data_IF_257184356937
#
_entry.id   IF_257184356937
#
_cell.length_a   1.000
_cell.length_b   1.000
_cell.length_c   1.000
_cell.angle_alpha   90.00
_cell.angle_beta   90.00
_cell.angle_gamma   90.00
#
_symmetry.space_group_name_H-M   'P 1'
#
loop_
_entity.id
_entity.type
_entity.pdbx_description
1 polymer ?
#
# COMPACT_ATOMS: atom_id res chain seq x y z
N UNK A 1 12.97 9.06 -11.06
CA UNK A 1 13.17 7.92 -9.69
C UNK A 1 12.20 6.62 -10.28
N UNK A 2 12.43 5.67 -9.82
CA UNK A 2 11.72 3.93 -10.07
C UNK A 2 10.90 3.98 -9.39
N UNK A 3 10.04 3.41 -10.14
CA UNK A 3 8.88 3.53 -9.78
C UNK A 3 8.46 1.81 -9.59
N UNK A 4 7.66 1.42 -9.05
CA UNK A 4 7.57 -0.34 -8.81
C UNK A 4 6.04 -0.59 -8.37
N UNK A 5 5.45 -1.84 -9.18
CA UNK A 5 4.55 -2.43 -8.72
C UNK A 5 4.44 -3.35 -7.65
N UNK A 6 3.78 -4.06 -6.79
CA UNK A 6 4.03 -5.45 -5.98
C UNK A 6 3.40 -5.42 -5.36
N UNK A 7 2.86 -7.06 -5.21
CA UNK A 7 1.72 -7.64 -4.51
C UNK A 7 2.16 -7.85 -3.27
N UNK A 8 2.45 -8.43 -1.95
CA UNK A 8 2.15 -8.96 -0.71
C UNK A 8 1.63 -8.79 0.00
N UNK A 9 2.19 -9.41 1.55
CA UNK A 9 1.59 -9.73 2.56
C UNK A 9 1.93 -8.17 3.81
N UNK A 10 0.64 -7.66 4.20
CA UNK A 10 0.73 -6.92 4.90
C UNK A 10 1.18 -7.40 6.47
N UNK A 11 2.93 -7.82 6.76
CA UNK A 11 3.52 -8.22 7.57
C UNK A 11 3.44 -7.60 9.55
N UNK A 12 2.73 -6.65 9.29
CA UNK A 12 2.85 -5.16 10.25
C UNK A 12 1.54 -4.85 10.50
N UNK A 13 1.63 -4.37 11.43
CA UNK A 13 0.06 -3.54 11.66
C UNK A 13 0.67 -2.06 11.43
N UNK A 14 -0.37 -1.37 10.61
CA UNK A 14 0.29 -0.06 9.83
C UNK A 14 0.28 0.72 10.98
N UNK A 15 1.59 1.51 10.96
CA UNK A 15 1.60 2.63 11.62
C UNK A 15 0.99 3.95 11.54
N UNK A 16 0.33 4.48 12.01
CA UNK A 16 -0.41 6.08 11.70
C UNK A 16 0.09 6.97 12.27
N UNK A 17 0.59 7.91 12.04
CA UNK A 17 1.09 9.36 13.18
C UNK A 17 0.94 10.54 12.03
N UNK A 18 1.01 11.69 13.20
CA UNK A 18 0.27 13.00 12.21
C UNK A 18 1.86 13.73 12.85
N UNK A 19 2.56 14.21 12.13
CA UNK A 19 3.64 14.82 12.28
C UNK A 19 3.24 16.41 12.82
N UNK A 20 3.93 16.85 13.34
CA UNK A 20 3.66 18.35 14.63
C UNK A 20 3.06 19.41 12.86
N UNK A 21 3.66 19.12 12.22
CA UNK A 21 2.88 20.10 10.77
C UNK A 21 1.60 19.55 10.50
N UNK A 22 1.29 18.65 11.05
CA UNK A 22 -0.22 18.02 10.61
C UNK A 22 -0.40 17.17 9.77
N UNK A 23 0.87 16.61 9.58
CA UNK A 23 1.22 15.43 7.85
C UNK A 23 0.82 14.08 8.22
N UNK A 24 -0.09 13.45 7.75
CA UNK A 24 -0.26 11.91 8.27
C UNK A 24 0.48 11.34 7.08
N UNK A 25 1.22 10.07 8.01
CA UNK A 25 1.97 9.19 8.00
C UNK A 25 1.50 8.28 8.13
N UNK A 26 1.49 6.74 6.98
CA UNK A 26 1.21 5.58 7.42
C UNK A 26 2.56 4.90 6.78
N UNK A 27 2.68 3.72 7.69
CA UNK A 27 3.72 2.65 7.07
C UNK A 27 3.87 1.38 7.71
N UNK A 28 4.48 0.37 6.94
CA UNK A 28 3.97 -0.39 7.64
C UNK A 28 4.77 -1.84 6.59
N UNK A 29 5.31 -3.18 6.80
CA UNK A 29 6.18 -3.80 6.35
C UNK A 29 5.28 -4.75 5.24
N UNK A 30 6.27 -5.18 4.24
CA UNK A 30 5.25 -5.69 3.08
C UNK A 30 6.16 -6.33 2.64
N UNK A 31 5.61 -7.93 2.77
CA UNK A 31 6.31 -8.88 2.77
C UNK A 31 5.91 -9.73 1.21
N UNK A 32 6.58 -9.82 0.12
CA UNK A 32 6.37 -10.18 -1.07
C UNK A 32 6.81 -11.50 -1.15
N UNK A 33 6.35 -12.68 -1.34
CA UNK A 33 7.08 -13.72 -1.54
C UNK A 33 6.56 -14.61 -2.90
N UNK A 34 7.69 -14.70 -3.77
CA UNK A 34 7.33 -15.25 -5.03
C UNK A 34 7.19 -16.61 -4.76
N UNK A 35 6.49 -17.42 -5.73
CA UNK A 35 5.75 -18.88 -5.47
C UNK A 35 6.39 -19.45 -7.05
N UNK A 36 7.17 -20.47 -6.71
CA UNK A 36 7.25 -21.28 -8.12
C UNK A 36 6.74 -22.56 -8.16
N UNK A 37 7.00 -23.11 -9.39
CA UNK A 37 6.28 -24.50 -9.30
C UNK A 37 7.83 -25.34 -9.15
N UNK A 38 7.62 -26.52 -8.17
CA UNK A 38 8.66 -26.86 -7.88
C UNK A 38 8.41 -28.29 -9.22
N UNK A 39 9.40 -29.18 -10.10
CA UNK A 39 9.07 -29.94 -10.81
C UNK A 39 9.57 -30.94 -10.34
N UNK A 40 10.69 -31.18 -8.86
CA UNK A 40 11.08 -32.21 -8.27
C UNK A 40 10.25 -32.55 -7.12
N UNK A 41 9.16 -31.50 -6.24
CA UNK A 41 8.21 -31.88 -5.85
C UNK A 41 6.91 -32.01 -6.45
N UNK A 42 6.87 -31.62 -7.86
CA UNK A 42 5.57 -31.35 -8.45
C UNK A 42 4.23 -30.70 -7.48
N UNK A 43 4.70 -29.52 -6.81
CA UNK A 43 3.71 -28.59 -6.62
C UNK A 43 4.73 -27.69 -5.95
N UNK A 44 3.49 -26.32 -5.95
CA UNK A 44 3.92 -24.51 -6.02
C UNK A 44 4.49 -24.74 -4.09
N UNK A 45 6.09 -24.19 -4.09
CA UNK A 45 6.66 -23.69 -2.95
C UNK A 45 6.64 -22.07 -3.05
N UNK A 46 6.63 -21.81 -2.28
CA UNK A 46 7.43 -20.23 -1.77
C UNK A 46 8.73 -19.97 -1.45
N UNK A 47 9.27 -19.37 -3.00
CA UNK A 47 10.70 -18.30 -2.96
C UNK A 47 11.15 -17.94 -1.69
N UNK A 48 11.77 -17.51 -1.92
CA UNK A 48 12.28 -15.97 -1.35
C UNK A 48 11.44 -14.99 -0.75
N UNK A 49 11.44 -14.52 0.64
CA UNK A 49 10.82 -13.48 0.69
C UNK A 49 11.32 -11.90 0.51
N UNK A 50 10.69 -11.15 -0.10
CA UNK A 50 11.54 -9.83 -0.26
C UNK A 50 10.54 -8.78 0.65
N UNK A 51 11.12 -8.51 1.35
CA UNK A 51 10.91 -7.06 2.63
C UNK A 51 11.21 -5.67 1.96
N UNK A 52 9.59 -5.22 1.86
CA UNK A 52 9.73 -3.61 1.95
C UNK A 52 9.08 -2.74 2.69
N UNK A 53 9.43 -1.75 3.36
CA UNK A 53 9.24 -0.55 3.98
C UNK A 53 8.50 0.15 3.13
N UNK A 54 6.66 0.37 3.25
CA UNK A 54 5.74 0.89 2.29
C UNK A 54 5.22 2.05 2.90
N UNK A 55 5.26 3.31 2.60
CA UNK A 55 5.27 4.18 3.38
C UNK A 55 4.30 5.38 2.77
N UNK A 56 3.07 5.79 3.46
CA UNK A 56 1.92 6.91 2.19
C UNK A 56 1.96 8.14 3.29
N UNK A 57 1.53 9.08 2.57
CA UNK A 57 1.30 10.13 3.58
C UNK A 57 -0.13 10.99 2.73
N UNK A 58 -0.79 11.97 3.74
CA UNK A 58 -1.95 12.52 3.48
C UNK A 58 -2.86 11.89 3.48
N UNK A 59 -3.78 12.10 2.20
CA UNK A 59 -4.83 11.27 2.41
C UNK A 59 -5.06 9.94 2.04
N UNK A 60 -3.70 9.42 1.33
CA UNK A 60 -3.75 7.88 1.18
C UNK A 60 -3.08 7.53 2.24
N UNK A 61 -2.58 7.70 3.08
CA UNK A 61 -2.36 7.81 4.56
C UNK A 61 -2.99 7.35 5.75
N UNK A 62 -3.95 7.95 5.29
CA UNK A 62 -5.04 8.11 6.03
C UNK A 62 -6.07 7.25 6.10
N UNK A 63 -6.20 7.06 4.28
CA UNK A 63 -6.95 5.66 3.74
C UNK A 63 -6.63 4.38 3.92
N UNK A 64 -5.01 4.31 4.10
CA UNK A 64 -4.51 2.75 4.60
C UNK A 64 -4.33 2.61 5.11
N UNK A 65 -4.73 3.56 6.30
CA UNK A 65 -4.75 3.11 7.78
C UNK A 65 -6.14 2.85 8.05
N UNK A 66 -7.38 3.27 7.58
CA UNK A 66 -8.54 2.59 7.54
C UNK A 66 -9.14 1.39 6.96
N UNK A 67 -7.94 1.16 6.00
CA UNK A 67 -8.11 -0.01 4.66
C UNK A 67 -7.88 -1.13 5.54
N UNK A 68 -6.42 -0.73 5.66
CA UNK A 68 -5.44 -1.84 5.46
C UNK A 68 -5.21 -2.83 7.20
N UNK A 69 -4.79 -3.95 7.42
CA UNK A 69 -4.86 -4.59 8.62
C UNK A 69 -3.36 -5.88 8.11
N UNK A 70 -3.23 -5.70 9.39
CA UNK A 70 -2.47 -6.76 9.24
C UNK A 70 -2.27 -8.21 8.62
N UNK A 71 -2.11 -8.58 7.16
CA UNK A 71 -2.15 -10.38 7.18
C UNK A 71 -3.34 -9.93 6.16
N UNK A 72 -3.25 -8.50 5.42
CA UNK A 72 -4.00 -7.96 4.27
C UNK A 72 -3.43 -8.86 3.03
N UNK A 73 -4.06 -9.03 1.83
CA UNK A 73 -2.95 -8.98 0.43
C UNK A 73 -3.09 -7.80 -0.31
N UNK A 74 -2.10 -7.11 -0.13
CA UNK A 74 -2.30 -5.90 -1.26
C UNK A 74 -1.16 -5.73 -2.60
N UNK A 75 -2.00 -4.89 -3.11
CA UNK A 75 -1.26 -4.54 -4.16
C UNK A 75 -0.87 -2.75 -3.77
N UNK A 76 0.73 -2.58 -4.06
CA UNK A 76 1.29 -1.18 -3.74
C UNK A 76 1.51 -0.63 -5.38
N UNK A 77 1.97 0.53 -5.83
CA UNK A 77 2.91 0.95 -6.52
C UNK A 77 3.20 2.32 -5.83
N UNK A 78 3.92 2.71 -6.29
CA UNK A 78 4.61 3.77 -5.60
C UNK A 78 6.19 3.60 -6.12
N UNK A 79 7.49 4.97 -5.88
CA UNK A 79 8.67 5.44 -6.07
C UNK A 79 9.62 4.59 -4.96
N UNK A 80 10.56 3.83 -5.28
CA UNK A 80 11.33 3.10 -4.70
C UNK A 80 12.35 3.52 -4.48
N UNK A 81 13.04 3.59 -3.09
CA UNK A 81 14.22 3.88 -2.43
C UNK A 81 14.51 3.20 -1.51
N UNK A 82 15.81 3.09 -2.32
CA UNK A 82 17.03 2.03 -1.47
C UNK A 82 17.62 3.18 -0.62
N UNK A 83 17.93 2.52 0.60
CA UNK A 83 18.70 3.46 1.86
C UNK A 83 19.59 1.97 2.62
N UNK A 84 21.00 2.65 2.61
CA UNK A 84 21.51 1.71 3.45
C UNK A 84 21.92 1.96 4.72
N UNK A 85 22.08 1.57 5.71
CA UNK A 85 22.02 2.27 7.15
C UNK A 85 23.19 1.16 7.37
N UNK A 86 23.54 1.62 8.80
CA UNK A 86 24.57 1.39 9.57
C UNK A 86 24.62 1.31 11.02
N UNK A 87 24.23 0.76 11.67
CA UNK A 87 24.04 1.19 13.17
C UNK A 87 25.65 1.13 14.15
N UNK A 88 26.88 0.75 13.69
CA UNK A 88 28.06 0.44 14.23
C UNK A 88 28.60 -1.06 14.08
N UNK A 89 27.45 -1.67 14.60
CA UNK A 89 27.65 -3.58 14.70
C UNK A 89 27.15 -3.82 13.19
N UNK A 90 26.51 -3.65 12.99
CA UNK A 90 25.46 -3.91 11.66
C UNK A 90 25.11 -2.57 10.85
N UNK A 91 25.67 -2.98 9.42
CA UNK A 91 25.16 -2.74 8.30
C UNK A 91 24.63 -3.71 7.30
N UNK A 92 23.09 -2.79 6.49
CA UNK A 92 22.43 -3.31 5.70
C UNK A 92 21.96 -2.59 4.59
N UNK A 93 20.73 -2.46 3.78
CA UNK A 93 19.88 -2.07 2.94
C UNK A 93 18.51 -2.48 3.34
N UNK A 94 17.83 -0.94 3.06
CA UNK A 94 16.17 -1.05 3.17
C UNK A 94 15.84 -0.61 1.80
N UNK A 95 14.95 -1.65 1.24
CA UNK A 95 13.96 -1.03 0.59
C UNK A 95 12.89 -0.63 0.63
N UNK A 96 12.25 0.58 0.43
CA UNK A 96 11.38 1.34 1.09
C UNK A 96 10.68 1.70 -0.40
N UNK A 97 9.47 2.00 0.09
CA UNK A 97 8.25 1.92 -1.19
C UNK A 97 7.62 2.98 -0.59
N UNK A 98 7.41 4.38 -1.54
CA UNK A 98 6.70 5.61 -1.16
C UNK A 98 5.44 5.62 -1.85
N UNK A 99 4.38 5.00 -1.57
CA UNK A 99 3.04 4.20 -2.25
C UNK A 99 2.39 5.71 -2.69
N UNK A 100 2.66 5.83 -4.42
CA UNK A 100 1.69 6.59 -4.78
C UNK A 100 -0.15 6.44 -4.73
N UNK A 101 -0.23 4.78 -4.70
CA UNK A 101 -1.56 4.60 -4.68
C UNK A 101 -1.27 2.35 -4.03
N UNK A 102 -2.67 2.44 -3.79
CA UNK A 102 -2.50 0.95 -3.25
C UNK A 102 -4.04 0.39 -2.93
N UNK A 103 -4.35 -0.80 -2.74
CA UNK A 103 -5.32 -1.05 -2.58
C UNK A 103 -5.23 -3.11 -1.80
N UNK A 104 -6.59 -3.34 -2.06
CA UNK A 104 -6.36 -4.73 -1.65
C UNK A 104 -6.26 -5.53 -2.89
N UNK A 105 -5.51 -7.19 -2.72
CA UNK A 105 -5.07 -7.45 -3.77
C UNK A 105 -6.61 -8.25 -4.24
N UNK A 106 -7.46 -8.56 -4.73
CA UNK A 106 -8.61 -8.49 -5.07
C UNK A 106 -8.59 -10.57 -5.51
N UNK A 107 -7.15 -10.71 -5.86
CA UNK A 107 -7.24 -12.18 -6.16
C UNK A 107 -7.16 -13.53 -5.03
N UNK A 108 -7.07 -12.27 -3.91
CA UNK A 108 -7.39 -13.28 -2.68
C UNK A 108 -8.42 -13.11 -1.58
N UNK A 109 -9.38 -12.08 -2.06
CA UNK A 109 -10.53 -11.85 -1.31
C UNK A 109 -11.78 -10.69 -2.02
N UNK A 110 -12.38 -10.33 -1.04
CA UNK A 110 -13.14 -8.99 -2.04
C UNK A 110 -13.17 -7.98 -0.58
N UNK A 111 -13.70 -6.97 -1.54
CA UNK A 111 -13.07 -5.53 -0.90
C UNK A 111 -14.55 -4.72 -0.90
N UNK A 112 -15.08 -3.74 0.02
CA UNK A 112 -15.94 -2.57 -0.15
C UNK A 112 -15.45 -1.52 -0.38
N UNK A 113 -16.01 -0.48 -1.39
CA UNK A 113 -15.23 0.83 -1.64
C UNK A 113 -16.20 1.91 -0.85
N UNK A 114 -15.53 2.63 -0.47
CA UNK A 114 -16.41 3.62 0.26
C UNK A 114 -15.14 5.18 -0.38
N UNK A 115 -16.44 5.83 -1.07
CA UNK A 115 -15.56 6.81 -1.65
C UNK A 115 -15.10 7.99 -0.33
N UNK A 116 -13.78 8.37 -0.28
CA UNK A 116 -13.55 9.40 0.40
C UNK A 116 -14.02 11.03 -0.17
N UNK A 117 -14.28 11.48 0.77
CA UNK A 117 -14.97 12.92 0.68
C UNK A 117 -14.17 14.35 1.12
N UNK A 118 -13.45 15.08 -0.40
CA UNK A 118 -12.33 15.86 0.37
C UNK A 118 -13.42 17.03 0.20
N UNK A 119 -13.51 17.90 1.50
CA UNK A 119 -14.26 19.05 1.87
C UNK A 119 -13.20 20.04 1.52
N UNK A 120 -13.25 20.80 0.78
CA UNK A 120 -12.47 21.83 0.98
C UNK A 120 -13.58 23.01 1.43
N UNK A 121 -12.90 23.81 1.51
CA UNK A 121 -13.58 25.21 2.14
C UNK A 121 -13.77 25.68 0.90
N UNK A 122 -15.11 26.61 0.99
CA UNK A 122 -15.75 27.72 0.04
C UNK A 122 -16.10 26.44 -0.88
N UNK A 123 -16.13 25.21 -1.58
CA UNK A 123 -16.78 24.75 -2.51
C UNK A 123 -18.24 24.11 -1.90
N UNK A 124 -18.87 24.08 -3.26
CA UNK A 124 -20.01 23.74 -3.04
C UNK A 124 -20.32 22.39 -3.64
N UNK A 125 -20.70 21.91 -3.05
CA UNK A 125 -20.59 20.19 -3.43
C UNK A 125 -21.45 20.33 -4.90
N UNK A 126 -21.07 19.44 -5.41
CA UNK A 126 -21.60 19.30 -6.96
C UNK A 126 -22.72 18.36 -6.70
N UNK A 127 -23.44 18.48 -7.52
CA UNK A 127 -24.52 17.59 -7.86
C UNK A 127 -24.24 16.67 -8.36
N UNK A 128 -24.62 15.88 -7.53
CA UNK A 128 -24.37 14.32 -8.35
C UNK A 128 -24.69 13.95 -9.15
N UNK A 129 -24.63 13.83 -9.95
CA UNK A 129 -25.28 13.28 -10.69
C UNK A 129 -24.87 12.20 -10.90
N UNK A 130 -25.13 12.29 -10.57
CA UNK A 130 -24.86 11.61 -10.39
C UNK A 130 -24.72 10.59 -10.69
N UNK A 131 -24.99 10.48 -10.14
CA UNK A 131 -24.71 9.85 -10.51
C UNK A 131 -25.10 9.54 -11.11
N UNK A 132 -25.29 8.93 -11.48
CA UNK A 132 -25.01 8.84 -12.72
C UNK A 132 -23.95 8.29 -12.96
N UNK A 133 -23.81 9.11 -13.68
CA UNK A 133 -23.19 8.83 -13.84
C UNK A 133 -22.48 8.40 -13.48
N UNK A 134 -22.24 8.32 -12.96
CA UNK A 134 -20.79 8.16 -12.25
C UNK A 134 -20.90 7.26 -12.47
N UNK A 135 -22.12 6.30 -12.40
CA UNK A 135 -22.16 5.33 -12.67
C UNK A 135 -21.35 4.52 -13.62
N UNK A 136 -20.91 5.52 -13.87
CA UNK A 136 -20.60 4.69 -14.83
C UNK A 136 -19.29 5.16 -14.82
N UNK A 137 -19.43 5.26 -14.13
CA UNK A 137 -17.71 5.89 -14.79
C UNK A 137 -17.26 4.47 -14.64
N UNK A 138 -16.64 3.99 -15.30
CA UNK A 138 -16.42 3.12 -15.21
C UNK A 138 -15.22 3.12 -15.39
N UNK A 139 -14.91 3.50 -14.95
CA UNK A 139 -14.25 3.56 -14.92
C UNK A 139 -13.54 3.28 -15.59
#
# INVERSE_FOLDING_TARGET
METLSITGLIATTPRHLVTQDGLPITSFRLAASQRYFDRKQSKWVDGETNWYTVTAFRQLAINFTQSFNKGDRVLIHGRVRVRDWDNGDRAGTSVEIEATTGGHDLSWGTSTFVRTVLVKEAETPEPVESGLESELAPF
#
